data_IF_381527866617
#
_entry.id   IF_381527866617
#
_cell.length_a   1.000
_cell.length_b   1.000
_cell.length_c   1.000
_cell.angle_alpha   90.00
_cell.angle_beta   90.00
_cell.angle_gamma   90.00
#
_symmetry.space_group_name_H-M   'P 1'
#
loop_
_entity.id
_entity.type
_entity.pdbx_description
1 polymer ?
#
# COMPACT_ATOMS: atom_id res chain seq x y z
N UNK A 1 -8.22 -42.01 6.37
CA UNK A 1 -9.22 -40.76 5.17
C UNK A 1 -7.82 -40.55 4.51
N UNK A 2 -7.71 -40.44 3.10
CA UNK A 2 -6.88 -39.84 2.36
C UNK A 2 -7.70 -38.62 1.78
N UNK A 3 -6.74 -37.45 2.00
CA UNK A 3 -7.34 -36.07 1.50
C UNK A 3 -6.83 -36.01 -0.04
N UNK A 4 -7.50 -36.30 -0.90
CA UNK A 4 -7.25 -36.04 -2.00
C UNK A 4 -7.06 -34.59 -2.54
N UNK A 5 -5.82 -34.53 -2.99
CA UNK A 5 -5.04 -33.47 -3.24
C UNK A 5 -5.83 -33.08 -4.50
N UNK A 6 -6.98 -31.82 -4.48
CA UNK A 6 -7.18 -31.57 -5.95
C UNK A 6 -5.54 -30.61 -6.65
N UNK A 7 -5.57 -31.35 -7.70
CA UNK A 7 -4.28 -31.16 -8.66
C UNK A 7 -5.39 -30.14 -9.60
N UNK A 8 -4.89 -28.92 -9.22
CA UNK A 8 -5.59 -27.79 -10.18
C UNK A 8 -4.23 -28.34 -11.14
N UNK A 9 -4.76 -28.27 -12.80
CA UNK A 9 -4.25 -27.89 -13.75
C UNK A 9 -2.57 -27.41 -14.01
N UNK A 10 -2.04 -27.37 -14.33
CA UNK A 10 -0.66 -27.02 -14.50
C UNK A 10 -0.88 -26.14 -16.01
N UNK A 11 -1.11 -24.46 -15.89
CA UNK A 11 -0.89 -23.54 -17.07
C UNK A 11 0.60 -24.19 -17.49
N UNK A 12 1.04 -24.60 -18.22
CA UNK A 12 2.12 -24.83 -19.20
C UNK A 12 2.20 -22.99 -19.44
N UNK A 13 2.89 -22.20 -18.99
CA UNK A 13 3.41 -20.93 -19.33
C UNK A 13 4.36 -21.41 -20.78
N UNK A 14 3.73 -21.26 -21.67
CA UNK A 14 3.98 -20.85 -23.42
C UNK A 14 4.86 -20.13 -23.45
N UNK A 15 6.17 -19.75 -23.37
CA UNK A 15 6.85 -18.70 -23.51
C UNK A 15 6.18 -17.84 -24.94
N UNK A 16 5.64 -18.34 -25.85
CA UNK A 16 5.24 -18.05 -27.15
C UNK A 16 3.76 -17.49 -26.95
N UNK A 17 2.90 -18.24 -25.98
CA UNK A 17 1.85 -18.13 -25.87
C UNK A 17 1.19 -16.30 -25.58
N UNK A 18 0.37 -15.81 -26.17
CA UNK A 18 -0.50 -14.81 -25.62
C UNK A 18 -1.06 -14.56 -24.52
N UNK A 19 -1.38 -16.07 -24.20
CA UNK A 19 -1.96 -16.26 -22.50
C UNK A 19 -1.06 -15.47 -21.52
N UNK A 20 -0.18 -15.59 -21.93
CA UNK A 20 0.66 -14.41 -20.69
C UNK A 20 -0.02 -13.40 -20.24
N UNK A 21 -0.26 -12.68 -20.88
CA UNK A 21 -0.81 -11.26 -20.92
C UNK A 21 -2.03 -11.07 -20.05
N UNK A 22 -2.93 -12.27 -19.23
CA UNK A 22 -4.05 -12.20 -18.61
C UNK A 22 -3.53 -11.45 -16.96
N UNK A 23 -2.56 -10.94 -16.66
CA UNK A 23 -1.76 -10.20 -15.48
C UNK A 23 -1.86 -9.41 -15.49
N UNK A 24 -1.55 -8.58 -16.86
CA UNK A 24 -1.30 -7.43 -17.40
C UNK A 24 -2.91 -6.74 -18.12
N UNK A 25 -2.42 -5.34 -17.37
CA UNK A 25 -3.47 -4.74 -18.02
C UNK A 25 -3.13 -2.86 -18.51
N UNK A 26 -3.38 -3.03 -19.90
CA UNK A 26 -2.88 -1.49 -20.62
C UNK A 26 -1.37 -1.81 -21.28
N UNK A 27 -0.70 -3.06 -20.92
CA UNK A 27 0.92 -3.09 -21.35
C UNK A 27 1.20 -4.52 -22.24
N UNK A 28 1.71 -4.64 -22.88
CA UNK A 28 2.53 -5.88 -23.27
C UNK A 28 3.40 -6.66 -22.83
N UNK A 29 4.12 -7.61 -23.01
CA UNK A 29 5.08 -8.20 -22.21
C UNK A 29 6.71 -7.51 -22.62
N UNK A 30 7.05 -7.30 -23.73
CA UNK A 30 8.18 -5.59 -24.61
C UNK A 30 7.37 -4.90 -23.62
N UNK A 31 7.11 -3.91 -23.14
CA UNK A 31 6.45 -2.65 -22.66
C UNK A 31 7.70 -2.85 -21.35
N UNK A 32 8.49 -1.70 -21.40
CA UNK A 32 9.10 -0.94 -20.68
C UNK A 32 8.62 -0.76 -19.08
N UNK A 33 7.11 -0.90 -18.94
CA UNK A 33 6.55 -0.70 -17.89
C UNK A 33 5.32 -1.93 -17.86
N UNK A 34 5.11 -2.52 -17.01
CA UNK A 34 4.00 -3.67 -16.70
C UNK A 34 3.16 -3.15 -15.61
N UNK A 35 2.26 -2.84 -15.92
CA UNK A 35 0.85 -2.39 -15.59
C UNK A 35 -0.34 -3.96 -15.30
N UNK A 36 0.08 -4.45 -13.68
CA UNK A 36 -1.16 -5.44 -13.38
C UNK A 36 -2.63 -5.03 -13.70
N UNK A 37 -3.39 -5.88 -13.93
CA UNK A 37 -4.78 -6.19 -13.86
C UNK A 37 -4.79 -6.00 -12.30
N UNK A 38 -5.93 -5.47 -11.56
CA UNK A 38 -6.59 -5.75 -10.21
C UNK A 38 -6.93 -6.76 -9.94
N UNK A 39 -6.78 -7.28 -8.83
CA UNK A 39 -7.38 -8.87 -8.09
C UNK A 39 -8.27 -8.07 -6.94
N UNK A 40 -8.58 -6.96 -6.74
CA UNK A 40 -9.81 -6.57 -5.93
C UNK A 40 -9.83 -5.45 -6.14
N UNK A 41 -10.76 -4.42 -5.54
CA UNK A 41 -11.14 -3.49 -5.44
C UNK A 41 -10.11 -2.19 -5.02
N UNK A 42 -9.73 -2.44 -3.89
CA UNK A 42 -8.47 -1.43 -3.53
C UNK A 42 -7.32 -1.38 -4.54
N UNK A 43 -6.92 -2.75 -5.76
CA UNK A 43 -5.52 -2.43 -6.57
C UNK A 43 -6.11 -1.06 -7.67
N UNK A 44 -7.95 -1.24 -7.88
CA UNK A 44 -8.04 -0.22 -8.95
C UNK A 44 -7.88 0.80 -8.71
N UNK A 45 -7.91 1.49 -7.25
CA UNK A 45 -7.61 2.66 -6.98
C UNK A 45 -6.14 3.01 -6.66
N UNK A 46 -5.46 1.52 -6.51
CA UNK A 46 -3.56 1.73 -6.29
C UNK A 46 -3.07 1.07 -7.46
N UNK A 47 -3.14 1.65 -9.02
CA UNK A 47 -2.81 0.11 -9.55
C UNK A 47 -1.10 0.09 -9.58
N UNK A 48 -0.92 -1.07 -9.03
CA UNK A 48 1.13 -1.35 -9.34
C UNK A 48 1.55 -2.07 -10.61
N UNK A 49 2.92 -1.22 -10.81
CA UNK A 49 3.20 -1.52 -12.09
C UNK A 49 4.74 -1.63 -11.71
N UNK A 50 5.21 -2.21 -12.54
CA UNK A 50 6.65 -2.39 -12.61
C UNK A 50 7.57 -1.75 -13.83
N UNK A 51 8.36 -1.14 -13.40
CA UNK A 51 8.92 -0.23 -14.27
C UNK A 51 10.46 -1.10 -14.32
N UNK A 52 10.80 -1.95 -15.83
CA UNK A 52 11.69 -2.02 -16.30
C UNK A 52 13.12 -1.24 -16.50
N UNK A 53 12.50 -0.38 -17.12
CA UNK A 53 13.97 0.54 -16.94
C UNK A 53 14.06 1.28 -15.56
N UNK A 54 15.00 0.52 -15.14
CA UNK A 54 15.84 1.10 -13.68
C UNK A 54 17.43 1.56 -13.54
N UNK A 55 17.98 2.65 -13.37
CA UNK A 55 19.63 2.57 -13.07
C UNK A 55 20.07 1.39 -12.89
N UNK A 56 21.35 1.29 -13.57
CA UNK A 56 22.43 0.24 -12.67
C UNK A 56 23.63 1.58 -12.62
N UNK A 57 24.76 0.69 -12.40
CA UNK A 57 26.09 1.89 -12.38
C UNK A 57 26.61 2.54 -13.92
N UNK A 58 27.43 3.31 -13.60
CA UNK A 58 27.87 4.23 -14.69
C UNK A 58 26.87 4.86 -15.76
N UNK A 59 25.87 4.91 -14.92
CA UNK A 59 24.82 5.93 -15.91
C UNK A 59 23.84 4.51 -16.95
N UNK A 60 24.34 3.19 -16.99
CA UNK A 60 23.72 1.73 -17.12
C UNK A 60 22.30 2.00 -16.84
N UNK A 61 20.96 1.13 -18.30
CA UNK A 61 20.29 0.92 -17.71
C UNK A 61 19.65 -0.24 -18.58
N UNK A 62 18.90 -1.07 -17.23
CA UNK A 62 18.44 -2.45 -17.29
C UNK A 62 17.59 -2.70 -18.79
N UNK A 63 17.27 -1.22 -19.55
CA UNK A 63 16.70 -1.15 -20.72
C UNK A 63 17.65 -1.84 -22.13
N UNK A 64 18.89 -1.11 -21.49
CA UNK A 64 19.90 -1.11 -22.46
C UNK A 64 20.26 -3.05 -23.26
N UNK A 65 20.85 -2.85 -24.40
CA UNK A 65 20.94 -4.40 -25.22
C UNK A 65 21.00 -5.20 -24.92
N UNK A 66 22.09 -4.91 -23.73
CA UNK A 66 22.95 -5.78 -23.15
C UNK A 66 22.68 -6.95 -22.29
N UNK A 67 21.67 -6.00 -21.33
CA UNK A 67 20.79 -7.08 -20.69
C UNK A 67 19.59 -7.63 -21.06
N UNK A 68 19.71 -7.54 -22.29
CA UNK A 68 17.94 -8.25 -23.01
C UNK A 68 18.15 -9.57 -22.79
N UNK A 69 19.43 -10.87 -22.42
CA UNK A 69 18.82 -11.82 -22.03
C UNK A 69 18.29 -11.52 -20.77
N UNK A 70 18.69 -11.48 -20.03
CA UNK A 70 19.28 -11.24 -18.07
C UNK A 70 17.34 -10.57 -18.02
N UNK A 71 17.07 -9.78 -18.64
CA UNK A 71 15.68 -9.02 -18.23
C UNK A 71 14.70 -9.68 -19.22
N UNK A 72 14.79 -10.78 -20.20
CA UNK A 72 13.84 -11.87 -20.23
C UNK A 72 13.78 -12.42 -19.25
N UNK A 73 14.96 -12.95 -18.74
CA UNK A 73 14.40 -14.07 -17.37
C UNK A 73 14.26 -13.69 -16.45
N UNK A 74 13.86 -12.61 -16.73
CA UNK A 74 13.69 -11.67 -14.73
C UNK A 74 12.27 -12.11 -15.53
N UNK A 75 11.80 -11.19 -16.52
CA UNK A 75 10.24 -10.76 -16.76
C UNK A 75 9.57 -12.81 -16.23
N UNK A 76 10.26 -13.52 -17.70
CA UNK A 76 9.61 -15.20 -16.66
C UNK A 76 9.42 -15.36 -15.34
N UNK A 77 10.94 -15.45 -14.77
CA UNK A 77 10.55 -14.99 -12.78
C UNK A 77 9.54 -14.59 -12.24
N UNK A 78 9.08 -13.34 -12.84
CA UNK A 78 8.32 -12.46 -12.06
C UNK A 78 6.83 -12.85 -12.50
N UNK A 79 6.47 -13.47 -14.10
CA UNK A 79 5.15 -13.93 -14.39
C UNK A 79 5.21 -15.19 -13.61
N UNK A 80 5.99 -16.02 -13.54
CA UNK A 80 6.62 -17.08 -12.66
C UNK A 80 5.78 -17.25 -11.40
N UNK A 81 6.43 -15.97 -10.51
CA UNK A 81 5.75 -15.73 -9.32
C UNK A 81 4.44 -15.25 -9.28
N UNK A 82 4.38 -14.70 -10.18
CA UNK A 82 3.06 -13.76 -10.23
C UNK A 82 1.41 -14.92 -10.61
N UNK A 83 2.06 -16.03 -11.60
CA UNK A 83 0.94 -16.86 -11.24
C UNK A 83 1.40 -18.20 -10.10
N UNK A 84 2.39 -18.61 -9.54
CA UNK A 84 2.27 -19.70 -8.37
C UNK A 84 3.18 -19.48 -7.56
N UNK A 85 2.51 -18.48 -6.39
CA UNK A 85 3.07 -18.83 -5.61
C UNK A 85 4.08 -20.29 -4.63
N UNK A 86 5.44 -19.86 -3.84
CA UNK A 86 5.88 -21.85 -4.01
C UNK A 86 4.89 -22.17 -2.34
N UNK A 87 4.58 -21.26 -1.57
CA UNK A 87 4.08 -21.10 -0.77
C UNK A 87 2.24 -22.17 -0.96
N UNK A 88 1.55 -21.25 -1.33
CA UNK A 88 0.01 -21.29 -1.83
C UNK A 88 -0.18 -22.44 -2.60
N UNK A 89 0.80 -22.47 -3.75
CA UNK A 89 0.50 -22.74 -5.47
C UNK A 89 -0.54 -21.92 -6.00
N UNK A 90 -0.98 -20.87 -5.30
CA UNK A 90 -1.56 -20.20 -6.28
C UNK A 90 -1.24 -18.64 -6.37
N UNK A 91 -2.08 -18.07 -7.44
CA UNK A 91 -1.74 -16.67 -8.08
C UNK A 91 -1.06 -15.61 -6.53
N UNK A 92 -0.16 -14.85 -7.10
CA UNK A 92 0.48 -13.86 -6.02
C UNK A 92 -0.54 -12.42 -6.55
N UNK A 93 -0.83 -11.58 -5.52
CA UNK A 93 -1.27 -10.40 -5.68
C UNK A 93 -0.26 -9.41 -6.49
N UNK A 94 -0.69 -8.81 -7.34
CA UNK A 94 0.45 -7.37 -7.78
C UNK A 94 1.14 -6.86 -6.80
N UNK A 95 0.49 -6.49 -5.54
CA UNK A 95 1.31 -5.94 -4.54
C UNK A 95 2.51 -6.73 -3.83
N UNK A 96 2.28 -7.98 -3.82
CA UNK A 96 3.39 -8.68 -3.40
C UNK A 96 4.31 -9.54 -4.85
N UNK A 97 4.03 -9.38 -5.34
CA UNK A 97 5.13 -9.59 -6.88
C UNK A 97 6.01 -8.33 -6.76
N UNK A 98 5.50 -6.92 -6.35
CA UNK A 98 6.20 -5.88 -6.61
C UNK A 98 7.26 -6.17 -5.42
N UNK A 99 7.33 -6.51 -4.08
CA UNK A 99 8.34 -6.82 -3.75
C UNK A 99 9.19 -7.43 -3.60
N UNK A 100 8.81 -8.52 -4.60
CA UNK A 100 10.18 -9.66 -5.59
C UNK A 100 10.42 -9.10 -6.68
N UNK A 101 9.68 -8.56 -7.07
CA UNK A 101 10.86 -6.89 -7.96
C UNK A 101 11.52 -6.27 -7.43
N UNK A 102 11.44 -5.80 -6.25
CA UNK A 102 12.24 -4.66 -5.65
C UNK A 102 13.29 -5.93 -4.94
N UNK A 103 13.19 -7.37 -4.57
CA UNK A 103 14.47 -8.05 -4.41
C UNK A 103 15.15 -7.94 -5.78
N UNK A 104 14.87 -8.37 -7.25
CA UNK A 104 15.28 -8.55 -8.54
C UNK A 104 16.01 -7.65 -8.78
N UNK A 105 15.78 -6.51 -8.49
CA UNK A 105 16.49 -4.92 -8.58
C UNK A 105 17.84 -4.84 -8.08
N UNK A 106 17.80 -5.44 -6.34
CA UNK A 106 18.78 -5.18 -5.83
C UNK A 106 19.80 -6.26 -6.75
N UNK A 107 19.35 -7.31 -6.57
CA UNK A 107 20.26 -8.30 -7.43
C UNK A 107 20.82 -8.62 -8.37
N UNK A 108 20.09 -8.03 -9.41
CA UNK A 108 20.50 -7.28 -10.72
C UNK A 108 21.44 -6.34 -10.81
N UNK A 109 21.12 -5.55 -9.55
CA UNK A 109 22.07 -4.14 -9.48
C UNK A 109 23.93 -4.77 -9.08
N UNK A 110 23.95 -5.66 -8.15
CA UNK A 110 24.67 -6.25 -7.11
C UNK A 110 25.79 -7.35 -8.97
N UNK A 111 24.41 -7.98 -9.03
CA UNK A 111 25.17 -8.57 -10.75
C UNK A 111 25.96 -7.49 -11.48
N UNK A 112 25.37 -6.55 -11.73
CA UNK A 112 26.08 -5.51 -12.47
C UNK A 112 27.20 -5.09 -12.33
N UNK A 113 27.27 -4.45 -10.55
CA UNK A 113 28.50 -4.71 -10.06
C UNK A 113 29.68 -5.56 -10.45
N UNK A 114 29.55 -6.95 -10.30
CA UNK A 114 30.35 -8.15 -10.03
C UNK A 114 30.72 -8.14 -11.61
N UNK A 115 30.24 -7.75 -12.60
CA UNK A 115 30.37 -8.15 -13.99
C UNK A 115 29.34 -9.76 -14.59
N UNK A 116 28.42 -9.27 -13.89
CA UNK A 116 27.49 -10.81 -13.83
C UNK A 116 26.66 -10.73 -14.49
N UNK A 117 26.12 -11.82 -16.04
CA UNK A 117 25.31 -11.34 -16.89
C UNK A 117 24.10 -12.25 -17.00
N UNK A 118 24.44 -13.86 -15.87
CA UNK A 118 23.34 -14.62 -15.96
C UNK A 118 23.25 -15.62 -14.92
N UNK A 119 22.21 -15.95 -14.17
CA UNK A 119 21.64 -16.40 -12.85
C UNK A 119 22.31 -17.35 -13.20
N UNK A 120 22.83 -18.75 -14.16
CA UNK A 120 23.51 -19.31 -13.83
C UNK A 120 24.97 -18.88 -13.74
N UNK A 121 25.63 -18.36 -13.84
CA UNK A 121 27.41 -17.49 -13.12
C UNK A 121 26.72 -17.69 -11.48
N UNK A 122 25.45 -17.69 -11.00
CA UNK A 122 25.53 -17.30 -9.63
C UNK A 122 25.71 -19.02 -8.94
N UNK A 123 26.64 -18.93 -7.57
CA UNK A 123 27.20 -19.95 -6.92
C UNK A 123 27.03 -19.75 -5.43
N UNK A 124 27.13 -20.66 -4.56
CA UNK A 124 27.33 -20.41 -3.37
C UNK A 124 28.31 -19.43 -2.15
N UNK A 125 29.27 -18.87 -3.26
CA UNK A 125 30.33 -18.15 -3.17
C UNK A 125 29.38 -16.42 -3.39
N UNK A 126 28.57 -16.53 -4.47
CA UNK A 126 27.84 -15.30 -5.32
C UNK A 126 26.94 -14.96 -4.28
N UNK A 127 26.16 -15.97 -3.67
CA UNK A 127 25.28 -15.60 -2.30
C UNK A 127 25.78 -15.54 -1.41
N UNK A 128 26.70 -15.87 -0.76
CA UNK A 128 27.21 -15.30 0.07
C UNK A 128 28.33 -13.92 0.20
N UNK A 129 28.54 -13.10 -0.68
CA UNK A 129 29.16 -12.10 -1.14
C UNK A 129 27.96 -11.31 -1.44
N UNK A 130 26.44 -11.58 -1.94
CA UNK A 130 25.42 -10.77 -2.22
C UNK A 130 24.62 -10.53 -1.00
N UNK A 131 24.49 -11.55 0.16
CA UNK A 131 23.96 -11.29 1.59
C UNK A 131 25.10 -10.15 2.42
N UNK A 132 26.22 -10.33 2.12
CA UNK A 132 27.19 -9.54 2.41
C UNK A 132 26.74 -7.97 2.06
N UNK A 133 26.72 -7.91 0.22
CA UNK A 133 26.80 -6.65 0.15
C UNK A 133 24.81 -6.01 0.52
N UNK A 134 24.23 -6.53 0.37
CA UNK A 134 23.08 -6.17 1.11
C UNK A 134 22.94 -5.97 2.61
N UNK A 135 23.96 -6.53 3.20
CA UNK A 135 24.53 -5.92 4.84
C UNK A 135 24.80 -4.72 4.61
N UNK A 136 25.75 -4.22 3.67
CA UNK A 136 26.44 -2.91 3.81
C UNK A 136 26.14 -1.68 3.18
N UNK A 137 25.02 -2.02 2.51
CA UNK A 137 23.89 -1.06 1.82
C UNK A 137 24.06 0.29 2.48
N UNK A 138 24.02 1.44 2.80
CA UNK A 138 23.32 2.52 3.00
C UNK A 138 21.73 2.26 3.34
N UNK A 139 21.35 2.63 4.57
CA UNK A 139 19.86 2.62 5.19
C UNK A 139 19.32 4.23 5.52
N UNK A 140 18.78 4.29 4.91
CA UNK A 140 18.21 5.84 5.44
C UNK A 140 17.75 5.74 6.89
N UNK A 141 17.50 5.14 7.59
CA UNK A 141 17.36 4.81 9.19
C UNK A 141 17.84 3.30 9.46
N UNK A 142 18.71 4.41 10.47
CA UNK A 142 19.74 2.40 11.49
C UNK A 142 20.85 1.93 11.00
N UNK A 143 21.50 1.45 11.21
CA UNK A 143 22.85 1.16 11.01
C UNK A 143 23.27 -0.50 10.25
N UNK A 144 21.81 -0.73 9.97
CA UNK A 144 22.07 -2.23 9.25
C UNK A 144 20.59 -2.60 8.93
N UNK A 145 20.40 -3.72 8.03
CA UNK A 145 18.98 -4.34 7.47
C UNK A 145 18.54 -5.20 8.15
N UNK A 146 17.62 -5.29 9.01
CA UNK A 146 16.88 -6.41 9.44
C UNK A 146 17.24 -7.81 8.89
N UNK A 147 17.31 -8.81 9.74
CA UNK A 147 17.25 -10.15 9.08
C UNK A 147 15.79 -10.11 8.26
N UNK A 148 14.72 -10.00 8.80
CA UNK A 148 13.84 -10.26 7.95
C UNK A 148 13.46 -9.50 6.74
N UNK A 149 14.21 -8.47 6.53
CA UNK A 149 14.72 -7.51 5.13
C UNK A 149 16.04 -8.30 4.16
N UNK A 150 16.82 -8.63 5.01
CA UNK A 150 17.61 -9.65 3.77
C UNK A 150 17.34 -10.84 3.87
N UNK A 151 16.27 -11.64 4.54
CA UNK A 151 15.26 -12.74 4.15
C UNK A 151 14.64 -12.78 3.00
N UNK A 152 13.60 -11.38 2.85
CA UNK A 152 12.96 -10.93 1.68
C UNK A 152 13.76 -11.18 0.21
N UNK A 153 15.19 -10.76 0.40
CA UNK A 153 15.73 -10.75 -0.84
C UNK A 153 16.27 -12.07 -1.25
N UNK A 154 16.85 -12.85 -0.10
CA UNK A 154 17.26 -14.03 0.14
C UNK A 154 16.36 -15.16 -0.86
N UNK A 155 14.72 -14.85 -0.26
CA UNK A 155 13.81 -15.81 -0.63
C UNK A 155 13.76 -15.72 -2.20
N UNK A 156 13.90 -14.91 -2.60
CA UNK A 156 14.37 -14.65 -4.51
C UNK A 156 14.95 -15.89 -4.91
N UNK A 157 16.40 -16.54 -4.06
CA UNK A 157 16.72 -17.00 -4.55
C UNK A 157 16.33 -19.20 -5.04
N UNK A 158 15.58 -19.19 -3.80
CA UNK A 158 14.31 -20.24 -3.93
C UNK A 158 13.61 -20.21 -4.97
N UNK A 159 12.96 -18.87 -5.21
CA UNK A 159 12.25 -18.88 -6.86
C UNK A 159 13.28 -19.35 -7.72
N UNK A 160 14.42 -19.05 -8.05
CA UNK A 160 15.17 -18.71 -9.11
C UNK A 160 15.52 -20.57 -9.07
N UNK A 161 15.64 -20.65 -8.24
CA UNK A 161 16.41 -22.61 -8.24
C UNK A 161 14.63 -23.49 -8.27
N UNK A 162 14.15 -23.36 -7.70
CA UNK A 162 12.47 -24.26 -7.92
C UNK A 162 12.19 -23.94 -9.09
N UNK A 163 12.41 -22.98 -10.14
CA UNK A 163 11.84 -22.34 -11.39
C UNK A 163 12.87 -22.74 -12.65
N UNK A 164 13.90 -23.16 -11.98
CA UNK A 164 14.87 -23.02 -12.98
C UNK A 164 14.68 -24.17 -14.30
N UNK A 165 13.83 -25.06 -14.40
CA UNK A 165 13.83 -25.66 -15.37
C UNK A 165 12.63 -25.00 -16.11
N UNK A 166 12.01 -23.84 -15.97
CA UNK A 166 11.13 -23.03 -16.09
C UNK A 166 10.99 -21.54 -17.22
N UNK A 167 12.84 -21.35 -16.76
CA UNK A 167 13.73 -20.11 -16.96
C UNK A 167 14.15 -20.12 -18.13
N UNK A 168 14.49 -19.40 -18.79
CA UNK A 168 15.96 -19.43 -20.30
C UNK A 168 17.20 -19.40 -19.59
N UNK A 169 17.05 -19.26 -18.05
CA UNK A 169 18.31 -18.74 -17.31
C UNK A 169 18.16 -19.34 -16.20
N UNK A 170 17.87 -20.08 -15.53
CA UNK A 170 18.34 -20.58 -13.94
C UNK A 170 19.38 -20.69 -12.68
N UNK A 171 19.02 -20.77 -12.10
CA UNK A 171 20.00 -20.95 -10.75
C UNK A 171 20.52 -22.43 -10.78
N UNK A 172 21.88 -22.75 -11.28
CA UNK A 172 21.83 -24.37 -11.20
C UNK A 172 22.29 -25.15 -9.81
N UNK A 173 22.44 -24.36 -8.97
CA UNK A 173 22.27 -25.20 -7.73
C UNK A 173 21.51 -24.74 -6.38
N UNK A 174 21.57 -25.96 -5.98
CA UNK A 174 20.32 -25.42 -4.40
C UNK A 174 21.18 -24.64 -3.40
N UNK A 175 20.55 -23.27 -3.37
CA UNK A 175 21.03 -22.36 -2.39
C UNK A 175 21.16 -22.22 -0.84
N UNK A 176 19.79 -23.22 -0.62
CA UNK A 176 20.46 -23.44 1.11
C UNK A 176 20.28 -24.62 1.17
N UNK A 177 20.64 -25.66 1.18
CA UNK A 177 20.85 -27.09 1.32
C UNK A 177 21.42 -27.60 2.24
N UNK A 178 19.73 -28.18 2.72
CA UNK A 178 19.49 -28.13 4.56
C UNK A 178 19.23 -27.25 5.40
N UNK A 179 19.12 -26.29 4.56
CA UNK A 179 18.72 -25.01 5.47
C UNK A 179 17.31 -24.38 4.93
N UNK A 180 17.21 -23.29 4.94
CA UNK A 180 16.50 -22.17 3.85
C UNK A 180 16.81 -20.41 4.06
N UNK A 181 16.25 -19.74 3.44
CA UNK A 181 16.50 -18.57 3.15
C UNK A 181 16.70 -17.39 4.28
N UNK A 182 15.30 -18.37 5.85
CA UNK A 182 15.28 -17.62 6.71
C UNK A 182 16.50 -17.82 7.60
N UNK A 183 17.03 -18.98 8.07
CA UNK A 183 18.03 -19.85 8.56
C UNK A 183 19.54 -18.78 7.63
N UNK A 184 19.60 -18.99 6.61
CA UNK A 184 20.44 -18.09 6.14
C UNK A 184 20.42 -16.73 6.36
N UNK A 185 19.51 -16.02 6.70
CA UNK A 185 19.36 -14.77 6.95
C UNK A 185 19.94 -14.40 8.52
N UNK A 186 19.99 -15.39 8.93
CA UNK A 186 20.18 -15.08 10.59
C UNK A 186 18.78 -14.79 11.14
N UNK A 187 17.84 -15.31 10.93
CA UNK A 187 16.12 -15.11 11.55
C UNK A 187 16.19 -16.37 12.42
N UNK A 188 16.62 -16.53 13.40
CA UNK A 188 16.41 -17.87 14.53
C UNK A 188 15.05 -17.49 14.99
N UNK A 189 14.30 -18.84 14.75
CA UNK A 189 12.77 -19.25 14.98
C UNK A 189 12.98 -18.84 16.93
N UNK A 190 12.25 -18.14 17.07
CA UNK A 190 11.90 -17.83 18.60
C UNK A 190 12.39 -15.85 19.08
N UNK A 191 13.18 -15.20 17.72
CA UNK A 191 13.50 -14.24 17.82
C UNK A 191 13.36 -13.09 17.02
N UNK A 192 11.87 -13.50 17.08
CA UNK A 192 11.13 -12.12 16.69
C UNK A 192 10.58 -11.57 17.38
N UNK A 193 10.89 -10.67 17.30
CA UNK A 193 10.28 -9.23 18.61
C UNK A 193 9.30 -9.05 18.26
N UNK A 194 8.04 -9.35 18.23
CA UNK A 194 6.75 -8.27 17.95
C UNK A 194 7.38 -6.49 17.70
N UNK A 195 6.67 -6.15 16.62
CA UNK A 195 6.72 -4.61 16.49
C UNK A 195 6.31 -4.12 17.92
N UNK A 196 7.14 -3.21 18.50
CA UNK A 196 6.89 -2.81 20.06
C UNK A 196 5.45 -1.80 19.89
N UNK A 197 4.84 -2.46 20.78
CA UNK A 197 3.44 -1.28 20.67
C UNK A 197 3.72 0.03 21.06
N UNK A 198 3.01 1.29 20.62
CA UNK A 198 3.05 2.31 20.48
C UNK A 198 2.73 2.53 22.64
N UNK A 199 3.86 3.06 22.69
CA UNK A 199 3.98 3.34 24.22
C UNK A 199 2.83 4.22 24.55
N UNK A 200 2.16 3.80 25.65
CA UNK A 200 0.81 4.54 26.19
C UNK A 200 1.05 6.07 26.78
N UNK A 201 2.16 6.46 26.88
CA UNK A 201 2.35 8.00 26.85
C UNK A 201 2.49 8.63 25.56
N UNK A 202 2.82 7.80 24.75
CA UNK A 202 2.32 8.32 23.16
C UNK A 202 1.09 8.16 22.55
N UNK A 203 0.78 6.85 22.82
CA UNK A 203 -0.35 6.41 22.14
C UNK A 203 -1.86 7.10 22.75
N UNK A 204 -1.92 7.25 24.62
CA UNK A 204 -3.03 7.93 25.08
C UNK A 204 -3.09 9.38 24.78
N UNK A 205 -2.24 10.35 24.62
CA UNK A 205 -1.85 11.99 24.26
C UNK A 205 -2.57 12.00 22.51
N UNK A 206 -2.11 11.33 22.10
CA UNK A 206 -2.86 11.33 20.75
C UNK A 206 -3.97 11.15 20.51
N UNK A 207 -4.57 9.77 21.00
CA UNK A 207 -5.74 9.51 20.96
C UNK A 207 -6.93 10.47 21.53
N UNK A 208 -6.25 11.25 22.67
CA UNK A 208 -7.46 12.22 23.29
C UNK A 208 -7.17 13.31 22.36
N UNK A 209 -5.75 13.80 22.04
CA UNK A 209 -5.69 15.25 21.20
C UNK A 209 -6.35 14.87 19.71
N UNK A 210 -6.89 13.53 19.41
CA UNK A 210 -7.64 13.10 17.99
C UNK A 210 -9.15 13.24 18.10
N UNK A 211 -9.64 12.62 19.54
CA UNK A 211 -10.67 12.94 19.84
C UNK A 211 -11.34 14.26 20.26
N UNK A 212 -10.04 15.08 20.67
CA UNK A 212 -10.86 16.45 20.69
C UNK A 212 -10.86 17.52 19.47
N UNK A 213 -10.27 17.49 18.41
CA UNK A 213 -10.17 17.72 17.03
C UNK A 213 -11.45 17.53 16.68
N UNK A 214 -11.99 16.01 16.87
CA UNK A 214 -13.04 15.41 15.73
C UNK A 214 -14.60 16.52 17.00
N UNK A 215 -14.54 15.98 18.24
CA UNK A 215 -15.50 16.60 18.54
C UNK A 215 -16.00 17.84 19.44
N UNK A 216 -14.59 19.21 19.16
CA UNK A 216 -14.75 20.00 19.21
C UNK A 216 -14.76 20.72 18.10
N UNK A 217 -13.72 20.94 17.07
CA UNK A 217 -12.80 21.67 16.29
C UNK A 217 -13.37 21.42 14.89
N UNK A 218 -14.04 20.15 14.84
CA UNK A 218 -14.85 19.35 13.69
C UNK A 218 -15.72 20.50 12.62
N UNK A 219 -16.74 20.85 13.50
CA UNK A 219 -17.37 21.92 13.49
C UNK A 219 -17.04 23.41 12.29
N UNK A 220 -16.46 24.04 13.58
CA UNK A 220 -15.62 24.83 13.15
C UNK A 220 -15.07 25.29 11.77
N UNK A 221 -14.36 24.12 11.71
CA UNK A 221 -13.21 23.67 10.48
C UNK A 221 -14.25 23.38 9.23
N UNK A 222 -15.30 22.54 9.11
CA UNK A 222 -15.89 22.60 8.29
C UNK A 222 -16.95 23.57 7.91
N UNK A 223 -17.18 24.81 8.69
CA UNK A 223 -17.61 26.09 7.98
C UNK A 223 -16.92 26.66 8.26
N UNK A 224 -15.38 26.92 7.88
CA UNK A 224 -14.99 27.73 7.61
C UNK A 224 -14.51 27.59 6.32
N UNK A 225 -14.49 25.83 5.61
CA UNK A 225 -14.43 25.11 4.50
C UNK A 225 -15.58 25.45 3.53
N UNK A 226 -16.64 25.47 3.97
CA UNK A 226 -18.08 25.66 3.63
C UNK A 226 -18.00 27.63 3.00
N UNK A 227 -17.79 28.08 4.23
CA UNK A 227 -17.49 29.70 3.91
C UNK A 227 -16.17 29.87 2.49
N UNK A 228 -14.93 29.64 2.43
CA UNK A 228 -14.22 29.31 1.51
C UNK A 228 -14.48 28.44 0.04
N UNK A 229 -14.94 27.60 0.37
CA UNK A 229 -15.67 27.19 -1.14
C UNK A 229 -17.07 28.18 -1.54
N UNK A 230 -17.93 28.54 -0.75
CA UNK A 230 -18.94 29.33 -1.24
C UNK A 230 -18.06 30.94 -1.69
N UNK A 231 -17.15 31.63 -1.19
CA UNK A 231 -16.18 32.36 -1.41
C UNK A 231 -15.64 32.22 -2.84
N UNK A 232 -15.28 30.83 -3.25
CA UNK A 232 -14.35 30.55 -4.85
C UNK A 232 -15.59 30.52 -5.60
N UNK A 233 -16.87 29.41 -5.09
CA UNK A 233 -18.09 29.23 -6.36
C UNK A 233 -18.83 30.90 -7.02
N UNK A 234 -18.16 31.58 -5.90
CA UNK A 234 -18.91 33.13 -6.22
C UNK A 234 -18.01 33.73 -7.06
N UNK A 235 -17.06 33.13 -7.08
CA UNK A 235 -16.15 34.05 -8.36
C UNK A 235 -15.45 33.00 -9.58
N UNK A 236 -16.21 32.26 -9.60
CA UNK A 236 -15.64 30.90 -10.69
C UNK A 236 -15.86 31.53 -12.27
N UNK A 237 -17.09 32.55 -12.44
CA UNK A 237 -17.72 33.41 -13.64
C UNK A 237 -16.73 34.31 -14.13
N UNK A 238 -15.42 34.85 -12.97
CA UNK A 238 -14.99 36.07 -13.19
C UNK A 238 -13.42 35.85 -14.07
N UNK A 239 -13.14 36.21 -15.51
CA UNK A 239 -12.03 35.78 -16.51
C UNK A 239 -10.71 36.73 -15.58
N UNK A 240 -10.21 36.27 -14.39
CA UNK A 240 -9.29 36.55 -13.10
C UNK A 240 -7.97 35.44 -12.77
N UNK A 241 -6.93 35.95 -13.01
CA UNK A 241 -6.27 34.69 -12.02
C UNK A 241 -6.09 33.79 -11.09
N UNK A 242 -5.48 32.48 -10.85
CA UNK A 242 -6.04 32.18 -9.73
C UNK A 242 -5.69 32.61 -8.49
N UNK A 243 -4.68 33.47 -8.54
CA UNK A 243 -4.26 34.40 -7.29
C UNK A 243 -4.73 35.22 -6.78
N UNK A 244 -5.85 36.29 -7.84
CA UNK A 244 -6.95 36.69 -7.49
C UNK A 244 -8.28 36.70 -6.79
N UNK A 245 -8.59 35.56 -7.09
CA UNK A 245 -9.82 34.48 -6.70
C UNK A 245 -9.30 33.60 -5.37
N UNK A 246 -8.10 33.36 -5.25
CA UNK A 246 -7.75 33.15 -3.87
C UNK A 246 -7.43 33.88 -3.30
N UNK A 247 -7.43 35.18 -3.42
CA UNK A 247 -7.02 36.35 -2.21
C UNK A 247 -8.06 37.33 -2.13
N UNK A 248 -9.45 36.89 -3.05
CA UNK A 248 -10.38 37.31 -2.82
C UNK A 248 -11.29 36.24 -1.49
N UNK A 249 -11.20 35.08 -1.85
CA UNK A 249 -12.07 33.97 -1.19
C UNK A 249 -11.14 34.29 0.74
N UNK A 250 -9.75 34.50 0.80
CA UNK A 250 -8.86 35.11 1.87
C UNK A 250 -9.87 36.08 2.69
N UNK A 251 -9.65 37.36 1.74
CA UNK A 251 -10.58 38.11 2.73
C UNK A 251 -11.93 38.07 2.93
N UNK A 252 -13.03 37.19 2.22
CA UNK A 252 -14.22 36.77 2.67
C UNK A 252 -13.73 35.69 3.70
N UNK A 253 -13.18 35.06 4.07
CA UNK A 253 -12.96 34.34 5.23
C UNK A 253 -12.21 35.41 6.04
N UNK A 254 -11.57 36.00 6.09
CA UNK A 254 -11.09 36.97 7.09
C UNK A 254 -12.25 37.57 7.59
N UNK A 255 -13.69 38.33 6.53
CA UNK A 255 -14.31 39.15 7.25
C UNK A 255 -15.51 38.16 8.32
N UNK A 256 -15.70 36.82 7.85
CA UNK A 256 -16.49 35.80 8.72
C UNK A 256 -15.87 35.78 9.86
N UNK A 257 -14.58 35.53 9.71
CA UNK A 257 -13.88 35.28 11.15
C UNK A 257 -13.82 36.44 12.19
N UNK A 258 -13.84 37.99 11.40
CA UNK A 258 -13.93 39.31 12.34
C UNK A 258 -15.08 39.48 12.94
N UNK A 259 -16.34 39.23 12.81
CA UNK A 259 -17.50 39.01 12.85
C UNK A 259 -17.82 38.34 14.11
N UNK A 260 -16.78 37.33 14.42
CA UNK A 260 -17.18 36.29 15.47
C UNK A 260 -15.47 36.41 16.52
N UNK A 261 -16.04 36.46 17.77
CA UNK A 261 -15.20 36.32 19.19
C UNK A 261 -13.52 35.82 19.03
N UNK A 262 -12.84 36.31 19.29
CA UNK A 262 -11.60 35.99 19.11
C UNK A 262 -11.24 34.21 19.27
N UNK A 263 -12.06 33.82 20.25
CA UNK A 263 -12.07 32.13 20.87
C UNK A 263 -12.97 31.30 20.02
N UNK A 264 -13.74 32.08 19.37
CA UNK A 264 -14.74 31.11 17.88
C UNK A 264 -14.33 31.13 16.63
N UNK A 265 -12.98 32.04 16.72
CA UNK A 265 -12.41 32.14 15.24
C UNK A 265 -12.01 30.80 14.52
N UNK A 266 -12.52 30.38 13.42
CA UNK A 266 -12.26 29.05 13.23
C UNK A 266 -10.94 28.86 12.68
N UNK A 267 -10.34 29.86 11.94
CA UNK A 267 -8.78 30.10 11.19
C UNK A 267 -8.84 31.51 11.02
N UNK A 268 -7.35 31.65 10.58
CA UNK A 268 -7.23 33.02 10.36
C UNK A 268 -6.50 33.61 8.55
N UNK A 269 -6.53 32.29 8.49
CA UNK A 269 -6.09 31.92 6.95
C UNK A 269 -6.75 31.03 5.82
N UNK A 270 -6.11 30.60 4.56
CA UNK A 270 -6.46 29.78 4.16
C UNK A 270 -5.60 28.91 4.08
N UNK A 271 -4.14 28.72 4.06
CA UNK A 271 -3.33 28.05 4.70
C UNK A 271 -3.25 27.43 6.05
N UNK A 272 -3.85 28.29 7.10
CA UNK A 272 -4.18 27.74 7.85
C UNK A 272 -5.61 26.44 7.95
N UNK A 273 -6.13 27.05 7.09
CA UNK A 273 -7.44 26.43 6.69
C UNK A 273 -6.83 24.72 6.28
N UNK A 274 -6.28 24.92 4.97
CA UNK A 274 -5.47 23.37 4.60
C UNK A 274 -5.15 22.68 5.68
N UNK A 275 -4.02 23.64 6.44
CA UNK A 275 -3.43 22.71 7.40
C UNK A 275 -4.58 21.90 8.33
N UNK A 276 -5.47 23.14 9.08
CA UNK A 276 -6.20 22.41 9.87
C UNK A 276 -7.19 21.08 9.58
N UNK A 277 -7.69 21.13 8.00
CA UNK A 277 -8.30 19.95 7.40
C UNK A 277 -7.34 19.02 7.19
N UNK A 278 -6.01 18.83 7.13
CA UNK A 278 -4.96 17.75 7.36
C UNK A 278 -5.11 17.30 8.43
N UNK A 279 -5.26 18.03 9.34
CA UNK A 279 -5.24 17.77 10.94
C UNK A 279 -6.65 17.17 11.24
N UNK A 280 -7.69 17.23 10.83
CA UNK A 280 -8.75 17.16 10.76
C UNK A 280 -9.32 15.32 10.14
N UNK A 281 -8.69 15.50 9.11
CA UNK A 281 -8.26 13.77 8.14
C UNK A 281 -7.64 13.06 8.87
N UNK A 282 -5.94 13.47 9.81
CA UNK A 282 -5.67 12.98 10.51
C UNK A 282 -6.26 12.08 12.14
N UNK A 283 -6.91 12.89 12.14
CA UNK A 283 -7.28 13.12 13.67
C UNK A 283 -8.40 12.08 13.63
N UNK A 284 -9.43 11.50 12.56
CA UNK A 284 -10.26 10.96 11.89
C UNK A 284 -10.16 9.99 12.03
N UNK A 285 -8.16 9.65 11.43
CA UNK A 285 -7.83 8.23 11.06
C UNK A 285 -7.43 7.81 12.54
N UNK A 286 -6.56 8.51 13.29
CA UNK A 286 -6.65 7.72 14.64
C UNK A 286 -7.40 7.51 15.77
N UNK A 287 -8.62 8.04 15.49
CA UNK A 287 -9.92 7.77 16.03
C UNK A 287 -10.43 6.50 15.39
N UNK A 288 -10.81 6.48 14.20
CA UNK A 288 -11.03 5.10 13.53
C UNK A 288 -9.96 3.79 14.10
N UNK A 289 -8.81 3.82 13.42
CA UNK A 289 -7.52 3.41 14.05
C UNK A 289 -7.32 2.61 15.52
N UNK A 290 -7.24 3.30 15.90
CA UNK A 290 -7.30 3.41 17.77
C UNK A 290 -8.71 2.65 18.37
N UNK A 291 -9.78 3.17 18.18
CA UNK A 291 -10.72 2.67 18.94
C UNK A 291 -12.05 1.48 18.19
N UNK A 292 -11.60 1.36 16.76
CA UNK A 292 -12.42 0.49 16.06
C UNK A 292 -11.86 -0.10 15.56
N UNK A 293 -10.27 -0.28 14.79
CA UNK A 293 -9.30 -1.21 14.77
C UNK A 293 -9.39 -1.65 13.42
N UNK A 294 -10.03 -1.45 12.37
CA UNK A 294 -9.83 -1.59 11.13
C UNK A 294 -8.56 -1.14 10.77
N UNK A 295 -7.79 -1.66 9.71
CA UNK A 295 -6.88 -1.26 8.85
C UNK A 295 -6.61 -0.60 8.09
N UNK A 296 -5.73 0.34 7.99
CA UNK A 296 -5.45 1.10 6.57
C UNK A 296 -6.44 1.27 5.81
N UNK A 297 -5.74 0.13 4.56
CA UNK A 297 -6.88 -0.31 3.74
C UNK A 297 -8.29 -0.26 3.82
N UNK A 298 -8.87 -0.75 4.90
CA UNK A 298 -10.32 -1.28 5.22
C UNK A 298 -10.61 0.56 5.47
N UNK A 299 -10.12 1.46 6.07
CA UNK A 299 -10.69 2.54 6.49
C UNK A 299 -10.59 3.50 4.94
N UNK A 300 -9.42 3.37 4.29
CA UNK A 300 -9.67 4.07 2.59
C UNK A 300 -11.06 3.70 1.93
N UNK A 301 -11.20 2.40 1.93
CA UNK A 301 -12.10 1.39 1.38
C UNK A 301 -13.69 2.05 1.70
N UNK A 302 -13.63 2.33 2.98
CA UNK A 302 -15.07 2.95 3.43
C UNK A 302 -15.74 3.59 2.50
N UNK A 303 -17.05 3.40 2.38
CA UNK A 303 -18.21 4.21 1.90
C UNK A 303 -18.80 4.70 1.92
N UNK A 304 -19.34 6.16 1.69
CA UNK A 304 -20.49 7.00 2.23
C UNK A 304 -21.83 6.42 2.84
N UNK A 305 -22.46 6.16 4.05
CA UNK A 305 -23.25 5.47 4.74
C UNK A 305 -23.14 4.36 5.07
N UNK A 306 -21.63 4.16 5.11
CA UNK A 306 -21.32 2.83 5.98
C UNK A 306 -22.10 2.98 7.70
N UNK A 307 -22.01 4.05 8.18
CA UNK A 307 -22.47 3.90 9.39
C UNK A 307 -24.24 3.23 9.59
N UNK A 308 -24.73 2.41 10.31
CA UNK A 308 -25.85 1.90 10.43
C UNK A 308 -25.89 0.85 11.89
N UNK A 309 -26.96 0.68 12.13
CA UNK A 309 -27.77 0.51 13.44
C UNK A 309 -27.95 -1.17 13.05
N UNK A 310 -28.16 -1.95 14.21
CA UNK A 310 -27.66 -2.96 14.06
C UNK A 310 -28.92 -3.34 15.65
N UNK A 311 -29.79 -3.76 15.25
CA UNK A 311 -30.99 -4.58 16.54
C UNK A 311 -30.72 -6.17 16.18
N UNK A 312 -29.76 -6.39 17.82
CA UNK A 312 -29.66 -7.68 17.82
C UNK A 312 -30.34 -8.08 18.61
N UNK A 313 -31.26 -9.46 18.20
CA UNK A 313 -31.59 -10.44 19.41
C UNK A 313 -30.96 -10.97 20.56
N UNK A 314 -29.89 -10.56 20.82
CA UNK A 314 -28.90 -11.31 21.89
C UNK A 314 -29.23 -10.25 23.64
N UNK A 315 -28.71 -10.31 24.41
CA UNK A 315 -28.88 -10.53 25.77
C UNK A 315 -28.50 -8.77 26.00
N UNK A 316 -28.68 -7.83 24.81
CA UNK A 316 -29.18 -6.28 24.86
C UNK A 316 -30.21 -6.12 24.03
N UNK A 317 -31.63 -6.65 23.66
CA UNK A 317 -32.46 -6.73 22.85
C UNK A 317 -33.15 -5.88 22.59
N UNK A 318 -32.98 -4.57 23.78
CA UNK A 318 -33.64 -3.44 23.88
C UNK A 318 -32.51 -1.95 23.37
N UNK A 319 -31.42 -2.27 23.27
CA UNK A 319 -30.31 -0.93 22.35
C UNK A 319 -30.00 -1.62 20.99
N UNK A 320 -29.80 -0.39 19.84
CA UNK A 320 -29.38 -0.38 18.88
C UNK A 320 -28.10 -0.16 18.99
N UNK A 321 -27.24 -1.19 18.12
CA UNK A 321 -25.45 -1.64 18.41
C UNK A 321 -25.68 -0.64 17.11
N UNK A 322 -24.49 0.63 16.91
CA UNK A 322 -24.13 1.26 15.99
C UNK A 322 -22.73 0.56 15.14
N UNK A 323 -22.49 0.20 14.26
CA UNK A 323 -21.92 -0.41 13.57
C UNK A 323 -21.44 0.20 12.44
N UNK A 324 -20.16 0.22 11.91
CA UNK A 324 -19.32 0.64 10.59
C UNK A 324 -19.12 -0.55 9.68
N UNK A 325 -19.59 -0.58 8.27
CA UNK A 325 -20.07 -1.40 7.52
C UNK A 325 -19.11 -1.32 6.44
N UNK A 326 -18.35 -2.31 6.19
CA UNK A 326 -16.74 -2.23 5.48
C UNK A 326 -16.78 -3.75 4.64
N UNK A 327 -15.70 -3.22 4.11
CA UNK A 327 -15.07 -5.26 3.89
C UNK A 327 -13.67 -5.14 4.20
N UNK A 328 -13.07 -6.44 4.69
CA UNK A 328 -12.26 -6.80 4.86
C UNK A 328 -11.22 -7.59 3.13
N UNK A 329 -10.01 -7.10 3.17
CA UNK A 329 -9.30 -7.77 1.94
C UNK A 329 -8.10 -8.71 2.15
N UNK A 330 -7.81 -8.23 3.02
CA UNK A 330 -6.52 -9.45 3.08
C UNK A 330 -6.61 -10.59 3.74
N UNK A 331 -6.27 -11.23 3.10
CA UNK A 331 -6.56 -13.48 2.45
C UNK A 331 -7.76 -13.36 2.44
N UNK A 332 -8.56 -12.46 1.26
CA UNK A 332 -9.58 -13.13 1.22
C UNK A 332 -9.96 -12.79 -0.43
N UNK A 333 -10.28 -14.41 -0.74
CA UNK A 333 -10.69 -14.83 -2.48
C UNK A 333 -11.45 -13.81 -3.25
N UNK A 334 -12.43 -13.12 -2.76
CA UNK A 334 -12.94 -11.88 -3.04
C UNK A 334 -12.55 -10.74 -4.01
N UNK A 335 -13.44 -10.20 -5.21
CA UNK A 335 -12.76 -8.84 -5.46
C UNK A 335 -13.07 -7.40 -4.89
N UNK A 336 -14.35 -8.00 -4.04
CA UNK A 336 -15.11 -7.19 -3.57
C UNK A 336 -14.63 -6.81 -1.71
N UNK A 337 -13.70 -7.81 -1.34
CA UNK A 337 -13.22 -8.68 -0.34
C UNK A 337 -14.55 -9.18 0.34
N UNK A 338 -14.26 -9.44 2.00
CA UNK A 338 -15.39 -9.94 2.60
C UNK A 338 -16.28 -8.70 3.41
N UNK A 339 -17.56 -8.77 3.35
CA UNK A 339 -18.48 -8.50 4.09
C UNK A 339 -17.85 -7.98 5.96
N UNK A 340 -17.89 -7.07 6.61
CA UNK A 340 -17.38 -7.19 7.95
C UNK A 340 -17.93 -5.33 8.70
N UNK A 341 -18.48 -5.64 10.01
CA UNK A 341 -18.75 -5.25 10.89
C UNK A 341 -18.09 -4.83 11.71
N UNK A 342 -17.74 -3.63 12.13
CA UNK A 342 -17.01 -2.92 13.25
C UNK A 342 -18.06 -2.45 14.25
N UNK A 343 -18.40 -3.00 15.51
CA UNK A 343 -18.91 -1.82 16.50
C UNK A 343 -18.08 -0.41 16.67
N UNK A 344 -19.20 0.79 16.66
CA UNK A 344 -18.24 1.93 16.72
C UNK A 344 -18.73 2.71 17.67
N UNK A 345 -17.86 3.00 18.74
CA UNK A 345 -18.22 4.14 19.68
C UNK A 345 -18.90 5.60 18.94
N UNK A 346 -19.77 6.32 19.76
CA UNK A 346 -20.23 7.70 19.36
C UNK A 346 -18.85 8.68 18.63
N UNK A 347 -18.09 8.59 19.19
CA UNK A 347 -16.57 9.33 18.23
C UNK A 347 -16.34 8.48 17.29
N UNK A 348 -16.35 7.61 17.46
CA UNK A 348 -16.06 6.96 15.45
C UNK A 348 -16.79 7.63 14.20
N UNK A 349 -18.34 7.59 15.30
CA UNK A 349 -19.83 7.93 14.38
C UNK A 349 -19.19 9.15 13.69
N UNK A 350 -18.95 10.17 14.51
CA UNK A 350 -18.73 11.63 14.68
C UNK A 350 -17.93 11.66 12.97
N UNK A 351 -16.86 10.96 13.76
CA UNK A 351 -15.46 10.80 12.84
C UNK A 351 -15.90 10.80 11.44
N UNK A 352 -16.46 9.34 11.52
CA UNK A 352 -16.86 9.23 9.64
C UNK A 352 -18.02 10.48 9.09
N UNK A 353 -19.05 10.97 9.91
CA UNK A 353 -19.74 12.10 9.60
C UNK A 353 -18.62 13.25 9.24
N UNK A 354 -17.40 13.49 9.82
CA UNK A 354 -16.81 14.58 9.33
C UNK A 354 -16.51 14.28 8.27
N UNK A 355 -15.74 12.78 7.88
CA UNK A 355 -14.82 12.69 6.99
C UNK A 355 -15.77 12.65 5.31
N UNK A 356 -17.15 12.37 5.33
CA UNK A 356 -18.14 12.28 4.39
C UNK A 356 -18.40 14.04 4.30
N UNK A 357 -18.72 14.78 4.96
CA UNK A 357 -18.89 15.89 4.95
C UNK A 357 -17.45 16.64 4.31
N UNK A 358 -16.36 16.05 4.47
CA UNK A 358 -14.98 16.38 3.87
C UNK A 358 -14.58 15.90 2.45
N UNK A 359 -15.72 14.95 2.03
CA UNK A 359 -15.41 14.12 0.74
C UNK A 359 -16.27 14.29 -0.07
N UNK A 360 -17.40 15.38 0.65
CA UNK A 360 -18.94 15.51 -0.14
C UNK A 360 -18.57 16.12 -1.76
N UNK A 361 -18.02 16.95 -1.81
CA UNK A 361 -17.31 17.56 -3.22
C UNK A 361 -16.95 16.46 -4.43
N UNK A 362 -15.95 16.05 -3.75
CA UNK A 362 -14.83 14.83 -4.46
C UNK A 362 -15.88 13.72 -5.07
N UNK A 363 -16.90 13.08 -4.15
CA UNK A 363 -17.74 11.96 -4.78
C UNK A 363 -18.77 12.75 -5.69
N UNK A 364 -19.08 14.04 -5.90
CA UNK A 364 -20.29 14.26 -6.89
C UNK A 364 -19.44 14.30 -7.90
N UNK A 365 -17.77 14.76 -7.99
CA UNK A 365 -17.27 14.75 -9.51
C UNK A 365 -17.10 13.19 -9.61
N UNK A 366 -16.92 12.42 -9.20
CA UNK A 366 -16.42 11.04 -9.54
C UNK A 366 -17.89 10.13 -9.98
N UNK A 367 -19.11 10.57 -9.98
CA UNK A 367 -20.54 9.89 -9.55
C UNK A 367 -20.55 9.66 -10.99
#
# INVERSE_FOLDING_TARGET
MQTSRLQVPRPAIDPASDDRAWFLKDSRWEDPVWRFAPTNALEEELPVSLAWDFALQEGRRFTDARYAPLRQTCKQLVALIRCRSLCTGLPLRPRSVLNYFFSLRFLVRWMDQEGLSRFAELDATALLQFQHWLAELPMARGPSRSASTVQRHLYLFTYLHRFRMELDDGLGFDPFPGSNHRQAAGDREGLRRPWPSTPDGVAVPLVQAAVDIVTRDAGRILQAMETYRQAMAATAGCSQSAYAHTGRATRRLKRANSALPEVERPVASVAELVLRIDMLYAACFVVLSYLVGPRVSEILHLKAGCVQERHDGGICADSPVTVIVGSIFKRQPGYDGRPHEWVAPPVAVQAIAVLEALSAEHRTVSG
#
